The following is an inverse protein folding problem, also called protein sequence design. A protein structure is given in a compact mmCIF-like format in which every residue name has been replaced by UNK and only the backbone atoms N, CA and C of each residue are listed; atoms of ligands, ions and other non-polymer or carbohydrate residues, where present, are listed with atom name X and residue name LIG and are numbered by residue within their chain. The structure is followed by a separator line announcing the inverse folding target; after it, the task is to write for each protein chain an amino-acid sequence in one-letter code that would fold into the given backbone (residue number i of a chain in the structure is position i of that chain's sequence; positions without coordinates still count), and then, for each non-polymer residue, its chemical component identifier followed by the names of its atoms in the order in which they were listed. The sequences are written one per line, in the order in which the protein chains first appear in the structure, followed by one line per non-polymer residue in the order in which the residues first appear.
data_IF_491408009135
#
_entry.id   IF_491408009135
#
_cell.length_a   1.000
_cell.length_b   1.000
_cell.length_c   1.000
_cell.angle_alpha   90.00
_cell.angle_beta   90.00
_cell.angle_gamma   90.00
#
_symmetry.space_group_name_H-M   'P 1'
#
loop_
_entity.id
_entity.type
_entity.pdbx_description
1 polymer ?
#
# COMPACT_ATOMS: atom_id res chain seq x y z
N UNK A 1 -9.59 25.23 -5.80
CA UNK A 1 -10.58 24.25 -5.21
C UNK A 1 -10.63 24.10 -4.41
N UNK A 2 -11.83 23.52 -3.34
CA UNK A 2 -11.96 23.30 -2.44
C UNK A 2 -11.49 21.89 -1.90
N UNK A 3 -10.79 21.53 -0.87
CA UNK A 3 -9.91 20.16 -1.03
C UNK A 3 -11.03 19.60 -0.24
N UNK A 4 -11.20 18.07 -0.49
CA UNK A 4 -11.85 16.75 0.00
C UNK A 4 -11.64 16.95 1.61
N UNK A 5 -12.45 16.77 2.20
CA UNK A 5 -12.07 16.18 3.87
C UNK A 5 -12.14 14.72 4.53
N UNK A 6 -11.05 14.61 4.68
CA UNK A 6 -10.70 13.26 5.17
C UNK A 6 -10.87 12.98 6.31
N UNK A 7 -11.25 11.77 7.01
CA UNK A 7 -10.72 10.88 8.51
C UNK A 7 -10.48 9.66 7.96
N UNK A 8 -9.45 9.20 9.27
CA UNK A 8 -8.85 8.36 9.44
C UNK A 8 -9.12 7.56 10.38
N UNK A 9 -9.87 6.07 10.74
CA UNK A 9 -10.23 5.80 11.38
C UNK A 9 -9.05 4.41 11.76
N UNK A 10 -8.36 4.73 12.87
CA UNK A 10 -7.37 3.93 13.47
C UNK A 10 -5.92 5.46 13.72
N UNK A 11 -5.96 5.05 15.43
CA UNK A 11 -5.36 5.96 15.92
C UNK A 11 -3.97 5.45 15.80
N UNK A 12 -3.79 4.64 15.97
CA UNK A 12 -2.09 3.38 15.51
C UNK A 12 -0.76 4.72 14.77
N UNK A 13 -0.15 4.25 14.95
CA UNK A 13 1.66 4.32 14.47
C UNK A 13 1.35 4.80 12.23
N UNK A 14 0.47 3.81 11.70
CA UNK A 14 -0.13 4.19 10.33
C UNK A 14 -1.30 5.19 10.33
N UNK A 15 -2.24 5.56 11.20
CA UNK A 15 -3.33 6.92 10.96
C UNK A 15 -2.76 7.69 11.55
N UNK A 16 -1.88 7.95 12.27
CA UNK A 16 -1.14 9.00 12.70
C UNK A 16 0.30 9.16 11.79
N UNK A 17 0.62 8.87 11.47
CA UNK A 17 1.64 8.73 10.01
C UNK A 17 0.78 9.37 8.83
N UNK A 18 -0.03 9.09 8.37
CA UNK A 18 -0.89 9.26 7.49
C UNK A 18 -1.31 10.79 7.40
N UNK A 19 -1.99 10.95 8.68
CA UNK A 19 -2.38 12.21 9.41
C UNK A 19 -1.40 13.14 8.50
N UNK A 20 -0.25 13.10 9.44
CA UNK A 20 1.17 14.17 9.74
C UNK A 20 1.36 14.06 7.91
N UNK A 21 1.23 13.45 6.92
CA UNK A 21 1.28 13.45 5.58
C UNK A 21 0.79 14.34 4.86
N UNK A 22 -0.82 13.70 5.25
CA UNK A 22 -2.16 14.89 4.58
C UNK A 22 -2.14 16.35 5.25
N UNK A 23 -1.39 16.34 6.43
CA UNK A 23 -1.53 17.96 7.24
C UNK A 23 -0.43 18.82 6.16
N UNK A 24 0.77 17.95 5.92
CA UNK A 24 1.84 18.97 5.40
C UNK A 24 1.64 18.08 3.48
N UNK A 25 1.00 17.45 3.25
CA UNK A 25 1.28 17.60 1.76
C UNK A 25 0.17 17.34 0.66
N UNK A 26 -0.94 17.40 2.06
CA UNK A 26 -2.45 17.17 0.96
C UNK A 26 -2.26 18.38 -0.15
N UNK A 27 -2.57 17.88 -1.22
CA UNK A 27 -3.22 18.60 -2.21
C UNK A 27 -4.50 19.13 -2.37
N UNK A 28 -5.11 17.89 -2.82
CA UNK A 28 -6.64 17.89 -3.05
C UNK A 28 -7.31 17.69 -1.56
N UNK A 29 -6.63 16.97 -0.59
CA UNK A 29 -6.89 16.46 0.52
C UNK A 29 -7.00 17.33 1.83
N UNK A 30 -7.60 17.27 2.77
CA UNK A 30 -7.69 18.35 4.16
C UNK A 30 -8.30 17.21 5.16
N UNK A 31 -7.57 17.08 5.91
CA UNK A 31 -7.52 16.35 7.35
C UNK A 31 -8.76 16.79 8.29
N UNK A 32 -9.55 16.64 8.36
CA UNK A 32 -10.84 16.53 8.98
C UNK A 32 -11.06 15.82 10.78
N UNK A 33 -10.93 14.61 10.51
CA UNK A 33 -11.13 13.89 11.70
C UNK A 33 -10.20 12.96 12.28
N UNK A 34 -9.55 12.67 12.91
CA UNK A 34 -8.88 11.58 13.65
C UNK A 34 -9.90 10.78 14.72
N UNK A 35 -9.79 9.31 14.05
CA UNK A 35 -10.92 8.09 14.94
C UNK A 35 -10.19 7.30 15.82
N UNK A 36 -10.62 6.69 16.64
CA UNK A 36 -10.14 5.79 17.34
C UNK A 36 -10.76 5.05 18.72
N UNK A 37 -10.62 4.13 19.37
CA UNK A 37 -11.24 3.77 20.41
C UNK A 37 -11.04 3.73 21.69
N UNK A 38 -9.52 4.13 21.62
CA UNK A 38 -8.99 4.34 22.92
C UNK A 38 -8.23 5.88 23.43
N UNK A 39 -9.25 6.67 24.47
CA UNK A 39 -9.52 8.22 24.61
C UNK A 39 -8.09 8.35 24.77
N UNK A 40 -7.35 7.49 25.66
CA UNK A 40 -5.97 7.54 25.77
C UNK A 40 -5.02 7.20 24.37
N UNK A 41 -4.93 7.22 23.82
CA UNK A 41 -4.24 6.81 22.40
C UNK A 41 -3.35 8.33 22.09
N UNK A 42 -2.38 7.98 22.10
CA UNK A 42 -1.25 9.34 21.22
C UNK A 42 -1.65 9.70 20.25
N UNK A 43 -2.38 9.02 19.16
CA UNK A 43 -2.40 9.32 18.19
C UNK A 43 -3.05 10.42 18.16
N UNK A 44 -4.50 10.30 18.83
CA UNK A 44 -5.88 11.11 19.26
C UNK A 44 -5.30 12.28 19.80
N UNK A 45 -4.27 12.13 20.87
CA UNK A 45 -3.43 13.17 21.96
C UNK A 45 -2.72 14.01 20.82
N UNK A 46 -2.34 14.00 19.86
CA UNK A 46 -1.59 14.52 18.68
C UNK A 46 -2.27 15.08 17.50
N UNK A 47 -3.30 14.34 17.59
CA UNK A 47 -4.34 14.85 16.58
C UNK A 47 -5.01 16.01 16.62
N UNK A 48 -5.35 16.38 18.37
CA UNK A 48 -5.55 16.98 18.74
C UNK A 48 -4.87 18.10 19.06
N UNK A 49 -3.68 18.26 19.37
CA UNK A 49 -2.77 19.01 19.55
C UNK A 49 -2.13 19.81 17.97
N UNK A 50 -3.12 19.17 17.07
CA UNK A 50 -2.71 19.42 15.53
C UNK A 50 -3.82 20.17 15.29
N UNK A 51 -4.74 20.65 16.24
CA UNK A 51 -6.20 21.18 15.90
C UNK A 51 -7.21 19.97 14.91
N UNK A 52 -6.78 18.82 14.65
CA UNK A 52 -7.73 17.54 14.22
C UNK A 52 -8.90 17.54 14.99
N UNK A 53 -10.12 17.19 15.00
CA UNK A 53 -10.98 17.21 15.66
C UNK A 53 -11.03 15.54 15.62
N UNK A 54 -11.63 14.75 16.92
CA UNK A 54 -10.84 13.85 17.30
C UNK A 54 -12.59 12.95 17.61
N UNK A 55 -12.49 11.34 17.43
CA UNK A 55 -13.68 10.97 18.50
C UNK A 55 -12.58 9.64 19.17
N UNK A 56 -13.57 8.83 20.20
CA UNK A 56 -12.47 7.89 20.53
C UNK A 56 -13.77 6.64 20.34
N UNK A 57 -14.90 6.67 19.94
CA UNK A 57 -15.92 6.06 19.84
C UNK A 57 -15.91 5.55 18.21
N UNK A 58 -14.99 4.97 17.72
CA UNK A 58 -15.01 4.39 16.91
C UNK A 58 -15.84 5.15 15.22
N UNK A 59 -16.13 4.01 14.71
CA UNK A 59 -16.80 4.55 13.34
C UNK A 59 -18.38 5.37 13.78
N UNK A 60 -18.64 4.58 14.64
CA UNK A 60 -20.32 5.09 14.88
C UNK A 60 -20.33 6.13 15.86
N UNK A 61 -18.89 7.11 16.65
CA UNK A 61 -18.63 8.08 17.28
C UNK A 61 -18.39 8.69 15.75
N UNK A 62 -17.45 8.93 14.59
CA UNK A 62 -17.47 10.09 13.72
C UNK A 62 -18.79 10.05 12.73
N UNK A 63 -19.73 8.90 12.61
CA UNK A 63 -21.21 9.59 11.96
C UNK A 63 -22.12 10.40 12.54
N UNK A 64 -21.70 10.56 14.44
CA UNK A 64 -22.24 11.21 15.05
C UNK A 64 -21.64 12.92 14.92
N UNK A 65 -21.00 13.17 14.74
CA UNK A 65 -19.82 14.27 14.44
C UNK A 65 -20.26 15.32 13.37
N UNK A 66 -20.66 16.52 13.57
CA UNK A 66 -20.62 17.58 12.55
C UNK A 66 -20.19 17.06 11.29
N UNK A 67 -19.28 16.95 11.38
CA UNK A 67 -17.94 17.03 10.64
C UNK A 67 -18.45 16.11 9.56
N UNK A 68 -18.94 14.79 10.18
CA UNK A 68 -19.26 13.95 9.10
C UNK A 68 -20.07 14.22 7.53
N UNK A 69 -20.62 15.19 7.42
CA UNK A 69 -21.41 15.62 6.41
C UNK A 69 -20.61 15.77 5.33
N UNK A 70 -19.28 16.47 5.83
CA UNK A 70 -18.62 16.69 4.58
C UNK A 70 -17.76 15.97 4.39
N UNK A 71 -17.48 15.21 4.94
CA UNK A 71 -16.06 13.84 4.64
C UNK A 71 -16.64 13.14 3.39
N UNK A 72 -15.68 13.21 2.59
CA UNK A 72 -15.80 12.72 1.22
C UNK A 72 -15.19 11.07 0.88
N UNK A 73 -13.77 11.23 2.05
CA UNK A 73 -12.77 10.06 1.97
C UNK A 73 -12.41 9.59 3.80
N UNK A 74 -12.40 8.01 3.23
CA UNK A 74 -12.05 7.50 5.18
C UNK A 74 -11.15 6.80 4.51
N UNK A 75 -9.77 6.92 5.48
CA UNK A 75 -8.77 6.31 5.37
C UNK A 75 -8.67 5.01 6.40
N UNK A 76 -8.50 3.62 6.02
CA UNK A 76 -9.27 2.87 7.22
C UNK A 76 -7.78 1.99 7.74
N UNK A 77 -7.35 2.18 8.50
CA UNK A 77 -5.95 1.76 9.16
C UNK A 77 -6.30 0.81 10.63
N UNK A 78 -7.49 0.24 10.75
CA UNK A 78 -8.07 -1.06 11.46
C UNK A 78 -7.25 -2.11 11.63
N UNK A 79 -8.22 -3.38 11.74
CA UNK A 79 -8.03 -4.50 11.22
C UNK A 79 -8.83 -4.96 10.33
N UNK A 80 -8.61 -5.96 9.77
CA UNK A 80 -9.80 -6.78 8.74
C UNK A 80 -11.20 -6.97 9.12
N UNK A 81 -11.19 -7.36 10.15
CA UNK A 81 -12.64 -7.26 10.61
C UNK A 81 -13.54 -6.04 11.50
N UNK A 82 -12.72 -5.41 11.46
CA UNK A 82 -13.23 -4.22 12.23
C UNK A 82 -13.49 -3.26 10.51
N UNK A 83 -12.33 -3.15 9.53
CA UNK A 83 -12.97 -2.56 8.25
C UNK A 83 -13.95 -3.27 7.68
N UNK A 84 -14.71 -4.53 7.55
CA UNK A 84 -15.54 -5.04 7.17
C UNK A 84 -16.84 -4.61 7.79
N UNK A 85 -17.22 -3.79 9.05
CA UNK A 85 -18.36 -3.27 9.99
C UNK A 85 -17.92 -2.28 9.65
N UNK A 86 -16.59 -0.86 9.42
CA UNK A 86 -16.73 0.34 8.91
C UNK A 86 -17.50 0.69 7.83
N UNK A 87 -16.64 -0.28 6.71
CA UNK A 87 -17.27 -0.03 5.31
C UNK A 87 -19.05 -0.23 5.25
N UNK A 88 -19.48 -1.30 6.07
CA UNK A 88 -20.67 -1.78 5.79
C UNK A 88 -21.47 -0.65 6.31
N UNK A 89 -21.14 -0.13 7.41
CA UNK A 89 -21.67 1.12 8.37
C UNK A 89 -21.29 2.70 7.75
N UNK A 90 -20.27 3.02 7.28
CA UNK A 90 -20.24 4.38 6.50
C UNK A 90 -21.13 3.89 4.88
N UNK A 91 -20.91 2.92 4.53
CA UNK A 91 -21.89 2.94 3.16
C UNK A 91 -23.48 2.92 3.22
N UNK A 92 -24.04 2.66 4.60
CA UNK A 92 -25.29 2.48 4.59
C UNK A 92 -25.49 4.32 4.91
N UNK A 93 -24.28 5.31 6.21
CA UNK A 93 -24.83 6.32 6.13
C UNK A 93 -24.64 7.24 5.30
N UNK A 94 -23.51 6.58 4.44
CA UNK A 94 -23.13 8.12 3.05
C UNK A 94 -23.06 6.77 2.02
N UNK A 95 -23.38 6.78 1.03
CA UNK A 95 -23.25 5.80 -0.08
C UNK A 95 -22.32 6.11 -1.19
N UNK A 96 -21.89 7.45 -0.90
CA UNK A 96 -20.99 8.16 -1.71
C UNK A 96 -19.27 8.12 -1.16
N UNK A 97 -19.27 8.16 -0.33
CA UNK A 97 -18.35 7.75 0.73
C UNK A 97 -17.45 7.00 0.04
N UNK A 98 -15.92 7.49 0.02
CA UNK A 98 -14.57 6.93 -0.22
C UNK A 98 -13.74 6.21 0.42
N UNK A 99 -13.44 4.74 0.26
CA UNK A 99 -13.05 4.13 1.83
C UNK A 99 -11.68 3.81 0.86
N UNK A 100 -10.20 3.86 1.43
CA UNK A 100 -9.29 3.58 1.26
C UNK A 100 -8.59 2.63 2.22
N UNK A 101 -8.50 1.29 2.12
CA UNK A 101 -8.85 0.00 3.04
C UNK A 101 -6.73 0.11 3.41
N UNK A 102 -6.42 0.13 4.21
CA UNK A 102 -5.14 -0.33 4.71
C UNK A 102 -5.13 -1.29 5.66
N UNK A 103 -5.87 -2.63 5.55
CA UNK A 103 -6.35 -3.44 6.69
C UNK A 103 -6.10 -4.78 5.25
N UNK A 104 -5.89 -5.80 5.73
CA UNK A 104 -5.80 -7.15 4.99
C UNK A 104 -7.17 -7.52 4.57
N UNK A 105 -8.29 -6.57 5.05
CA UNK A 105 -9.63 -7.35 3.98
C UNK A 105 -9.67 -7.45 3.23
N UNK A 106 -9.79 -6.90 1.97
CA UNK A 106 -9.67 -7.26 0.78
C UNK A 106 -11.14 -7.00 0.24
N UNK A 107 -11.69 -6.11 0.65
CA UNK A 107 -13.11 -5.91 0.02
C UNK A 107 -13.29 -5.51 -1.05
N UNK A 108 -12.70 -4.11 -1.30
CA UNK A 108 -12.38 -3.73 -2.54
C UNK A 108 -11.34 -4.47 -3.42
N UNK A 109 -11.13 -3.49 -4.53
CA UNK A 109 -9.74 -4.32 -5.49
C UNK A 109 -8.84 -3.77 -4.94
N UNK A 110 -7.52 -4.63 -5.40
CA UNK A 110 -6.54 -4.41 -4.94
C UNK A 110 -6.02 -3.32 -5.60
N UNK A 111 -4.99 -2.26 -5.04
CA UNK A 111 -4.47 -1.00 -5.74
C UNK A 111 -3.09 -0.54 -5.44
N UNK A 112 -2.29 -0.46 -6.29
CA UNK A 112 -1.50 -0.32 -6.21
C UNK A 112 -0.90 1.16 -7.15
N UNK A 113 -0.75 2.41 -6.71
CA UNK A 113 -0.96 3.68 -7.53
C UNK A 113 -0.34 3.79 -9.05
N UNK A 114 0.65 3.59 -8.93
CA UNK A 114 1.79 3.51 -10.53
C UNK A 114 1.36 2.23 -11.48
N UNK A 115 0.28 1.42 -10.60
CA UNK A 115 0.37 -0.01 -11.71
C UNK A 115 -1.06 -0.12 -12.49
N UNK A 116 -2.08 0.04 -11.39
CA UNK A 116 -3.42 0.29 -11.61
C UNK A 116 -4.22 1.34 -11.02
N UNK A 117 -3.83 2.09 -10.55
CA UNK A 117 -4.93 3.28 -10.14
C UNK A 117 -6.00 4.10 -11.11
N UNK A 118 -5.21 3.89 -12.39
CA UNK A 118 -6.33 4.31 -13.61
C UNK A 118 -7.88 3.32 -13.41
N UNK A 119 -7.74 2.65 -13.65
CA UNK A 119 -8.97 1.70 -13.59
C UNK A 119 -9.61 1.73 -12.13
N UNK A 120 -9.47 1.88 -11.05
CA UNK A 120 -9.98 2.05 -9.53
C UNK A 120 -10.16 3.44 -9.46
N UNK A 121 -10.01 4.73 -10.21
CA UNK A 121 -9.95 5.77 -9.95
C UNK A 121 -11.70 6.27 -9.46
N UNK A 122 -13.13 5.44 -9.98
CA UNK A 122 -14.17 5.69 -9.69
C UNK A 122 -14.37 4.88 -8.35
N UNK A 123 -13.74 3.68 -7.69
CA UNK A 123 -14.07 2.53 -6.51
C UNK A 123 -14.54 3.52 -5.52
N UNK A 124 -15.58 2.71 -4.94
CA UNK A 124 -15.89 3.26 -3.68
C UNK A 124 -14.67 3.02 -2.49
N UNK A 125 -14.70 1.61 -2.28
CA UNK A 125 -13.03 0.90 -1.56
C UNK A 125 -11.97 0.16 -2.60
N UNK A 126 -11.05 1.07 -2.09
CA UNK A 126 -9.59 0.65 -2.98
C UNK A 126 -9.10 0.10 -1.56
N UNK A 127 -8.68 -1.29 -1.70
CA UNK A 127 -7.32 -2.44 -0.60
C UNK A 127 -6.21 -2.02 -1.22
N UNK A 128 -5.30 -1.31 0.12
CA UNK A 128 -3.90 -0.70 -0.47
C UNK A 128 -3.13 -2.38 -0.55
N UNK A 129 -3.45 -3.07 -0.64
CA UNK A 129 -2.66 -4.52 -0.14
C UNK A 129 -2.09 -4.46 0.73
N UNK A 130 -0.90 -4.78 1.16
CA UNK A 130 0.16 -4.50 2.20
C UNK A 130 1.41 -3.76 2.19
N UNK A 131 2.70 -3.16 3.18
CA UNK A 131 3.44 -2.71 2.59
C UNK A 131 4.78 -3.53 1.98
N UNK A 132 4.61 -4.76 1.91
CA UNK A 132 5.38 -5.84 1.25
C UNK A 132 4.64 -5.25 -0.32
N UNK A 133 3.95 -5.88 -0.56
CA UNK A 133 3.04 -5.46 -1.74
C UNK A 133 2.84 -4.27 -2.56
N UNK A 134 2.99 -3.31 -1.65
CA UNK A 134 3.27 -1.69 -1.85
C UNK A 134 4.91 -1.46 -3.00
N UNK A 135 5.60 -1.93 -1.82
CA UNK A 135 7.31 -2.39 -2.25
C UNK A 135 7.43 -3.39 -4.00
N UNK A 136 6.74 -4.55 -3.78
CA UNK A 136 7.18 -5.51 -4.78
C UNK A 136 6.58 -5.79 -6.16
N UNK A 137 5.21 -5.31 -5.98
CA UNK A 137 4.38 -5.74 -7.12
C UNK A 137 4.48 -4.64 -7.95
N UNK A 138 4.89 -3.37 -7.70
CA UNK A 138 5.58 -2.37 -8.90
C UNK A 138 6.41 -3.16 -10.07
N UNK A 139 7.26 -3.85 -9.03
CA UNK A 139 8.47 -4.25 -10.04
C UNK A 139 7.95 -5.74 -10.96
N UNK A 140 6.90 -6.28 -10.04
CA UNK A 140 6.38 -7.16 -11.21
C UNK A 140 6.05 -6.98 -12.22
N UNK A 141 5.06 -6.05 -11.95
CA UNK A 141 4.07 -5.73 -12.69
C UNK A 141 5.47 -4.62 -14.43
N UNK A 142 6.56 -4.00 -13.53
CA UNK A 142 7.39 -3.93 -14.36
C UNK A 142 8.11 -4.85 -15.51
N UNK A 143 8.20 -6.01 -15.16
CA UNK A 143 8.18 -6.92 -15.78
C UNK A 143 7.20 -7.86 -16.47
N UNK A 144 6.42 -7.64 -16.27
CA UNK A 144 4.92 -8.09 -16.78
C UNK A 144 4.63 -7.47 -18.21
N UNK A 145 5.25 -6.36 -18.24
CA UNK A 145 4.96 -5.16 -19.52
C UNK A 145 6.19 -5.67 -20.39
N UNK A 146 6.73 -6.33 -20.34
CA UNK A 146 7.72 -6.84 -21.09
C UNK A 146 7.71 -8.13 -21.68
N UNK A 147 7.72 -8.86 -20.80
CA UNK A 147 7.36 -10.49 -20.66
C UNK A 147 6.31 -11.22 -20.18
N UNK A 148 5.47 -12.45 -20.35
CA UNK A 148 4.74 -12.87 -19.45
C UNK A 148 5.79 -13.73 -18.30
N UNK A 149 5.16 -13.43 -17.38
CA UNK A 149 5.36 -13.87 -15.66
C UNK A 149 4.67 -14.96 -15.84
N UNK A 150 5.28 -15.92 -15.32
CA UNK A 150 4.78 -17.24 -15.09
C UNK A 150 4.65 -17.42 -13.84
N UNK A 151 5.65 -16.99 -12.20
CA UNK A 151 6.10 -17.20 -11.12
C UNK A 151 6.58 -15.56 -10.66
N UNK A 152 6.21 -14.88 -9.57
CA UNK A 152 6.78 -14.01 -8.77
C UNK A 152 6.79 -14.59 -7.19
N UNK A 153 8.24 -14.51 -6.40
CA UNK A 153 7.79 -14.18 -5.13
C UNK A 153 8.74 -13.05 -4.74
N UNK A 154 8.00 -12.59 -3.64
CA UNK A 154 8.55 -11.55 -2.59
C UNK A 154 9.44 -12.05 -1.46
N UNK A 155 10.03 -11.46 -0.99
CA UNK A 155 11.07 -12.02 0.49
C UNK A 155 10.50 -10.06 1.55
N UNK A 156 9.78 -9.79 2.03
CA UNK A 156 9.85 -8.62 2.53
C UNK A 156 10.56 -8.64 3.78
N UNK A 157 11.45 -7.94 3.87
CA UNK A 157 12.27 -7.84 5.55
C UNK A 157 12.00 -6.60 5.94
N UNK A 158 11.32 -6.42 7.13
CA UNK A 158 11.44 -4.94 8.04
C UNK A 158 11.65 -5.16 9.24
N UNK A 159 12.41 -3.92 9.77
CA UNK A 159 12.41 -4.35 11.58
C UNK A 159 11.59 -4.74 12.05
N UNK A 160 11.73 -5.88 13.32
CA UNK A 160 10.71 -6.11 14.37
C UNK A 160 9.78 -5.51 15.20
N UNK A 161 10.63 -4.13 15.15
CA UNK A 161 10.32 -2.91 16.02
C UNK A 161 9.14 -2.20 15.30
N UNK A 162 9.47 -2.08 13.96
CA UNK A 162 8.20 -1.67 13.09
C UNK A 162 6.86 -2.17 12.81
N UNK A 163 6.88 -3.84 13.12
CA UNK A 163 5.82 -5.08 13.10
C UNK A 163 5.24 -4.15 14.33
N UNK A 164 3.59 -3.60 14.25
CA UNK A 164 2.87 -3.51 15.19
C UNK A 164 2.22 -4.91 15.68
N UNK A 165 1.04 -4.79 16.52
CA UNK A 165 0.69 -6.00 17.30
C UNK A 165 -0.02 -6.61 15.96
N UNK A 166 -1.22 -5.48 14.96
CA UNK A 166 -1.56 -5.99 14.08
C UNK A 166 -1.04 -6.89 13.26
N UNK A 167 0.13 -5.98 12.67
CA UNK A 167 1.04 -7.10 11.77
C UNK A 167 1.18 -8.43 12.23
N UNK A 168 1.56 -8.55 13.52
CA UNK A 168 2.21 -9.93 13.87
C UNK A 168 0.99 -10.37 14.30
N UNK A 169 -0.23 -10.06 14.67
CA UNK A 169 -1.52 -10.82 14.76
C UNK A 169 -1.63 -11.33 13.29
N UNK A 170 -1.61 -11.29 12.38
CA UNK A 170 -2.23 -11.04 10.90
C UNK A 170 -1.38 -11.67 10.14
N UNK A 171 -0.16 -12.05 10.24
CA UNK A 171 0.81 -12.51 9.15
C UNK A 171 0.16 -13.87 7.90
N UNK A 172 -0.69 -14.13 8.03
CA UNK A 172 -1.14 -15.22 7.48
C UNK A 172 -1.93 -14.55 6.46
N UNK A 173 -2.60 -13.54 6.76
CA UNK A 173 -3.63 -12.53 6.02
C UNK A 173 -2.61 -11.71 4.89
N UNK A 174 -1.26 -11.50 5.90
CA UNK A 174 -0.33 -10.31 4.76
C UNK A 174 0.29 -11.42 3.89
N UNK A 175 0.57 -12.76 4.17
CA UNK A 175 0.70 -14.08 2.78
C UNK A 175 -0.27 -14.10 1.84
N UNK A 176 -1.32 -13.99 2.33
CA UNK A 176 -2.50 -14.09 1.29
C UNK A 176 -3.09 -12.98 0.37
N UNK A 177 -2.91 -12.13 0.83
CA UNK A 177 -3.31 -11.00 0.43
C UNK A 177 -2.22 -10.28 -0.50
N UNK A 178 -0.84 -10.70 -0.27
CA UNK A 178 0.34 -10.26 -1.12
C UNK A 178 0.02 -11.23 -1.87
N UNK A 179 -0.13 -12.45 -2.04
CA UNK A 179 0.31 -13.42 -3.15
C UNK A 179 -0.55 -13.11 -4.08
N UNK A 180 -2.01 -12.86 -3.86
CA UNK A 180 -2.84 -12.59 -4.42
C UNK A 180 -3.04 -11.45 -5.52
N UNK A 181 -2.17 -10.75 -4.67
CA UNK A 181 -2.16 -8.92 -5.53
C UNK A 181 -1.22 -9.09 -6.26
N UNK A 182 -0.52 -9.97 -5.87
CA UNK A 182 1.20 -10.35 -7.34
C UNK A 182 0.44 -11.29 -8.69
N UNK A 183 -0.79 -11.81 -8.04
CA UNK A 183 -1.34 -12.69 -9.65
C UNK A 183 -1.96 -11.52 -10.31
N UNK A 184 -2.87 -10.96 -9.36
CA UNK A 184 -4.22 -9.59 -10.01
C UNK A 184 -3.61 -8.51 -10.30
N UNK A 185 -2.39 -8.11 -9.71
CA UNK A 185 -2.46 -6.84 -9.86
C UNK A 185 -0.91 -6.73 -10.70
N UNK A 186 0.04 -8.05 -10.35
CA UNK A 186 1.88 -7.71 -10.78
C UNK A 186 1.53 -8.70 -12.11
N UNK A 187 0.21 -9.29 -12.38
CA UNK A 187 0.46 -9.97 -13.64
C UNK A 187 0.96 -11.09 -13.92
N UNK A 188 1.85 -11.68 -12.57
CA UNK A 188 2.35 -13.23 -12.28
C UNK A 188 0.89 -14.22 -12.83
N UNK A 189 1.67 -15.33 -13.05
CA UNK A 189 0.55 -16.80 -12.96
C UNK A 189 0.39 -17.53 -11.69
N UNK A 190 1.54 -17.25 -11.04
CA UNK A 190 1.51 -17.60 -9.24
C UNK A 190 2.38 -16.65 -8.80
N UNK A 191 1.70 -16.01 -7.42
CA UNK A 191 2.34 -15.62 -6.53
C UNK A 191 2.63 -16.10 -5.15
N UNK A 192 3.74 -15.87 -4.44
CA UNK A 192 4.44 -16.59 -3.08
C UNK A 192 4.90 -15.18 -2.96
N UNK A 193 3.85 -14.58 -1.07
CA UNK A 193 4.93 -14.05 -0.12
C UNK A 193 5.37 -14.13 1.27
N UNK A 194 6.36 -14.17 1.25
CA UNK A 194 7.36 -14.26 2.49
C UNK A 194 7.49 -13.12 3.50
N UNK A 195 7.34 -12.90 4.22
CA UNK A 195 7.60 -11.78 5.42
C UNK A 195 8.41 -12.22 6.95
N UNK A 196 9.69 -11.02 6.46
CA UNK A 196 10.67 -11.46 8.04
C UNK A 196 10.66 -10.57 8.63
N UNK A 197 10.05 -10.34 10.14
CA UNK A 197 10.36 -9.60 11.18
C UNK A 197 12.03 -9.49 11.54
N UNK A 198 12.69 -8.78 11.18
CA UNK A 198 14.15 -8.39 11.24
C UNK A 198 14.56 -8.19 12.85
N UNK A 199 15.10 -8.80 14.11
CA UNK A 199 14.82 -8.74 14.99
C UNK A 199 16.91 -7.67 15.54
N UNK A 200 17.06 -7.61 14.40
CA UNK A 200 18.86 -6.36 14.31
C UNK A 200 18.82 -5.20 14.99
N UNK A 201 19.72 -5.58 15.92
CA UNK A 201 20.00 -4.37 16.37
C UNK A 201 21.15 -3.30 16.19
N UNK A 202 21.36 -1.71 15.44
CA UNK A 202 19.68 -0.97 15.61
C UNK A 202 19.06 -1.86 14.16
N UNK A 203 17.81 -1.24 14.53
CA UNK A 203 16.98 -1.61 13.58
C UNK A 203 17.41 -1.79 11.88
N UNK A 204 17.31 -2.42 11.39
CA UNK A 204 17.48 -2.27 9.71
C UNK A 204 16.07 -1.31 8.98
N UNK A 205 16.37 -0.66 7.67
CA UNK A 205 15.47 -0.43 7.21
C UNK A 205 14.84 -1.52 6.16
N UNK A 206 13.67 -1.64 5.80
CA UNK A 206 12.85 -2.42 5.16
C UNK A 206 13.72 -2.73 3.75
N UNK A 207 14.00 -3.85 3.61
CA UNK A 207 14.61 -4.80 2.49
C UNK A 207 13.49 -5.61 1.49
N UNK A 208 13.67 -5.14 0.72
CA UNK A 208 12.88 -6.91 -0.31
C UNK A 208 13.65 -7.56 -1.19
N UNK A 209 13.48 -8.70 -1.29
CA UNK A 209 14.22 -9.13 -2.33
C UNK A 209 12.56 -9.43 -3.58
N UNK A 210 12.80 -9.84 -5.00
CA UNK A 210 11.90 -9.93 -5.63
C UNK A 210 11.93 -11.16 -7.03
N UNK A 211 12.01 -12.02 -6.89
CA UNK A 211 12.18 -13.20 -7.85
C UNK A 211 10.73 -13.26 -8.89
N UNK A 212 11.36 -13.15 -10.22
CA UNK A 212 10.26 -13.51 -11.33
C UNK A 212 10.75 -14.05 -12.33
N UNK A 213 10.10 -14.79 -12.32
CA UNK A 213 10.29 -16.43 -13.49
C UNK A 213 9.84 -15.92 -14.88
N UNK A 214 9.77 -15.22 -15.85
CA UNK A 214 8.77 -14.99 -17.03
C UNK A 214 9.77 -15.81 -18.26
N UNK A 215 9.01 -15.45 -19.17
CA UNK A 215 9.06 -15.66 -20.66
C UNK A 215 10.73 -14.92 -20.97
N UNK A 216 11.87 -15.78 -22.04
CA UNK A 216 12.45 -14.83 -22.33
C UNK A 216 12.22 -13.36 -23.64
N UNK A 217 13.44 -13.24 -22.80
CA UNK A 217 13.19 -11.36 -23.53
C UNK A 217 14.09 -10.34 -23.06
N UNK A 218 14.00 -9.20 -23.82
CA UNK A 218 15.52 -8.29 -23.42
C UNK A 218 15.78 -8.15 -22.01
N UNK A 219 17.04 -8.16 -21.79
CA UNK A 219 17.46 -8.06 -19.88
C UNK A 219 17.56 -6.25 -19.96
N UNK A 220 17.90 -5.59 -21.12
CA UNK A 220 17.90 -4.65 -20.98
C UNK A 220 16.59 -3.32 -20.89
N UNK A 221 15.46 -4.38 -21.66
CA UNK A 221 14.26 -3.55 -22.19
C UNK A 221 13.17 -4.18 -20.37
N UNK A 222 13.55 -5.03 -20.25
CA UNK A 222 13.21 -5.33 -18.60
C UNK A 222 13.67 -4.33 -17.39
N UNK A 223 15.10 -4.19 -17.61
CA UNK A 223 15.67 -3.32 -16.56
C UNK A 223 15.07 -1.40 -16.64
N UNK A 224 15.21 -1.24 -17.67
CA UNK A 224 14.79 -0.13 -18.41
C UNK A 224 13.19 -0.12 -17.80
N UNK A 225 12.18 -1.25 -17.70
CA UNK A 225 10.69 -0.93 -17.09
C UNK A 225 11.28 -1.13 -15.62
N UNK A 226 11.82 -1.50 -15.40
CA UNK A 226 11.93 -1.61 -13.48
C UNK A 226 12.53 -0.19 -13.40
N UNK A 227 13.28 0.16 -13.75
CA UNK A 227 13.92 1.77 -13.41
C UNK A 227 12.94 2.90 -13.43
N UNK A 228 12.06 2.92 -14.56
CA UNK A 228 10.95 3.54 -14.98
C UNK A 228 9.76 3.33 -13.90
N UNK A 229 9.54 2.02 -13.57
CA UNK A 229 8.64 1.91 -12.60
C UNK A 229 9.22 2.18 -10.86
N UNK A 230 10.24 1.99 -10.70
CA UNK A 230 11.13 2.63 -9.50
C UNK A 230 11.05 4.08 -9.18
N UNK A 231 11.16 4.66 -10.41
CA UNK A 231 11.10 6.51 -10.12
C UNK A 231 9.46 6.73 -10.58
N UNK A 232 8.47 5.93 -10.68
CA UNK A 232 7.55 6.31 -10.44
C UNK A 232 6.97 6.12 -9.01
N UNK A 233 7.50 4.79 -8.36
CA UNK A 233 7.26 5.33 -7.05
C UNK A 233 7.98 5.71 -6.28
N UNK A 234 9.15 6.13 -6.44
CA UNK A 234 9.79 7.70 -5.61
C UNK A 234 9.13 8.65 -5.86
N UNK A 235 8.11 9.13 -7.24
CA UNK A 235 7.40 10.47 -6.81
C UNK A 235 6.26 10.52 -5.99
N UNK A 236 5.80 9.50 -5.21
CA UNK A 236 4.99 9.42 -3.52
C UNK A 236 6.12 8.84 -2.69
N UNK A 237 7.04 8.01 -3.20
CA UNK A 237 7.80 7.49 -1.69
C UNK A 237 9.47 7.90 -1.70
N UNK A 238 10.09 8.77 -1.69
CA UNK A 238 11.48 9.11 -1.59
C UNK A 238 12.12 8.21 -1.33
N UNK A 239 12.25 7.77 -0.34
CA UNK A 239 13.07 6.78 0.35
C UNK A 239 13.08 5.59 -0.15
N UNK A 240 12.40 5.06 -1.52
CA UNK A 240 12.18 3.80 -2.31
C UNK A 240 13.27 3.58 -3.34
N UNK A 241 14.52 2.57 -3.22
CA UNK A 241 15.33 2.78 -4.19
C UNK A 241 15.91 1.03 -4.88
N UNK A 242 15.88 1.24 -5.86
CA UNK A 242 16.58 -0.17 -6.03
C UNK A 242 18.28 0.41 -5.28
N UNK A 243 18.45 -1.20 -4.46
CA UNK A 243 19.49 -1.54 -3.82
C UNK A 243 20.60 -2.10 -4.52
N UNK A 244 20.60 -2.09 -5.38
CA UNK A 244 21.74 -3.01 -6.64
C UNK A 244 20.90 -3.25 -7.76
N UNK A 245 21.90 -3.42 -8.66
CA UNK A 245 21.60 -3.68 -10.33
C UNK A 245 20.62 -4.81 -10.52
N UNK A 246 19.39 -4.63 -11.21
CA UNK A 246 18.71 -6.09 -11.61
C UNK A 246 19.56 -7.16 -12.03
N UNK A 247 19.42 -8.28 -11.24
CA UNK A 247 20.33 -9.82 -11.54
C UNK A 247 19.36 -10.79 -13.00
N UNK A 248 20.32 -11.57 -13.58
CA UNK A 248 19.58 -12.08 -14.46
C UNK A 248 20.34 -13.25 -14.71
N UNK A 249 19.42 -14.53 -14.88
CA UNK A 249 19.73 -16.02 -14.74
C UNK A 249 18.73 -16.56 -16.09
N UNK A 250 19.67 -17.00 -16.93
CA UNK A 250 18.41 -17.69 -17.77
C UNK A 250 18.63 -19.61 -17.24
N UNK A 251 17.64 -19.61 -17.50
CA UNK A 251 17.13 -21.08 -16.79
C UNK A 251 17.08 -21.93 -17.60
N UNK A 252 17.50 -22.81 -18.47
CA UNK A 252 17.93 -23.45 -19.78
C UNK A 252 16.82 -24.70 -19.95
N UNK A 253 16.39 -24.90 -21.39
CA UNK A 253 15.68 -26.18 -21.49
C UNK A 253 15.76 -27.43 -20.59
N UNK A 254 16.84 -27.68 -20.65
CA UNK A 254 17.80 -29.05 -20.17
C UNK A 254 18.14 -28.86 -18.96
N UNK A 255 17.79 -28.24 -18.42
CA UNK A 255 17.45 -28.33 -16.64
C UNK A 255 16.58 -27.27 -16.05
N UNK A 256 14.96 -27.36 -16.66
CA UNK A 256 14.18 -26.72 -16.06
C UNK A 256 14.46 -26.72 -14.17
N UNK A 257 13.64 -25.70 -13.40
CA UNK A 257 13.15 -25.35 -12.21
C UNK A 257 11.74 -26.03 -12.01
N UNK A 258 11.53 -27.22 -10.71
CA UNK A 258 10.26 -27.40 -10.79
C UNK A 258 9.21 -26.50 -9.63
N UNK A 259 8.71 -26.01 -10.01
CA UNK A 259 7.80 -24.88 -9.29
C UNK A 259 6.21 -25.45 -8.61
N UNK A 260 5.87 -25.82 -7.29
CA UNK A 260 4.73 -26.25 -6.78
C UNK A 260 3.60 -25.09 -7.72
N UNK A 261 2.48 -25.58 -7.92
CA UNK A 261 1.37 -25.52 -8.60
C UNK A 261 1.62 -24.55 -9.90
N UNK A 262 2.96 -24.45 -10.58
CA UNK A 262 3.07 -23.92 -11.85
C UNK A 262 3.75 -25.38 -12.71
N UNK A 263 4.72 -26.08 -12.50
CA UNK A 263 4.75 -26.96 -12.78
C UNK A 263 6.45 -26.81 -13.19
N UNK A 264 7.16 -27.66 -14.30
CA UNK A 264 8.49 -27.36 -14.98
C UNK A 264 8.63 -25.97 -15.75
N UNK A 265 9.95 -25.29 -15.24
CA UNK A 265 9.66 -23.82 -15.72
C UNK A 265 11.17 -24.09 -16.27
N UNK A 266 11.32 -23.13 -18.01
CA UNK A 266 12.55 -22.65 -18.13
C UNK A 266 12.23 -21.45 -18.79
N UNK A 267 13.12 -20.39 -18.83
CA UNK A 267 13.06 -19.45 -19.50
C UNK A 267 13.79 -18.23 -18.78
N UNK A 268 13.68 -16.47 -17.93
CA UNK A 268 14.37 -15.81 -17.91
C UNK A 268 13.64 -15.82 -16.00
N UNK A 269 15.22 -15.70 -14.91
CA UNK A 269 14.50 -15.12 -13.46
C UNK A 269 15.08 -13.68 -13.89
N UNK A 270 14.16 -13.16 -13.31
CA UNK A 270 14.48 -11.58 -12.65
C UNK A 270 14.82 -11.56 -11.35
N UNK A 271 16.03 -11.15 -10.83
CA UNK A 271 15.88 -11.01 -9.15
C UNK A 271 16.11 -9.23 -8.89
N UNK A 272 15.20 -8.69 -8.57
CA UNK A 272 15.71 -7.12 -8.00
C UNK A 272 15.61 -7.24 -6.44
N UNK A 273 16.17 -6.19 -6.07
CA UNK A 273 16.57 -5.97 -4.80
C UNK A 273 16.06 -4.66 -4.05
N UNK A 274 15.05 -4.45 -3.67
CA UNK A 274 14.68 -2.71 -3.08
C UNK A 274 15.30 -2.56 -1.74
N UNK A 275 15.44 -1.38 -1.08
CA UNK A 275 15.36 -0.46 0.24
C UNK A 275 14.53 0.65 0.06
N UNK A 276 13.71 0.61 1.63
CA UNK A 276 12.63 1.74 1.51
C UNK A 276 13.28 2.20 3.11
N UNK A 277 13.69 3.60 2.94
CA UNK A 277 13.48 4.59 4.13
C UNK A 277 12.67 4.97 4.15
N UNK A 278 12.12 5.59 5.41
CA UNK A 278 11.11 6.21 5.72
C UNK A 278 11.02 7.65 5.78
N UNK A 279 10.79 8.38 5.30
CA UNK A 279 10.65 9.63 5.58
C UNK A 279 11.03 10.68 6.99
N UNK A 280 10.67 9.31 7.73
CA UNK A 280 11.21 10.11 9.08
C UNK A 280 10.45 11.65 9.69
N UNK A 281 9.14 11.96 8.76
CA UNK A 281 8.14 12.76 9.56
C UNK A 281 7.72 12.99 11.09
N UNK A 282 6.84 11.32 11.43
CA UNK A 282 6.30 10.47 12.14
C UNK A 282 7.58 9.55 13.07
N UNK A 283 7.25 8.58 12.09
CA UNK A 283 8.03 7.32 12.63
C UNK A 283 10.07 7.26 12.29
N UNK A 284 10.93 6.63 12.76
CA UNK A 284 11.92 6.91 12.50
C UNK A 284 12.11 6.26 11.04
N UNK A 285 13.33 6.61 10.27
CA UNK A 285 13.73 6.12 9.19
C UNK A 285 14.01 4.82 8.72
N UNK A 286 13.93 3.95 10.04
CA UNK A 286 14.00 2.36 9.70
C UNK A 286 12.04 1.86 8.93
N UNK A 287 11.60 2.38 9.61
CA UNK A 287 10.17 2.26 9.51
C UNK A 287 9.26 2.33 7.90
N UNK A 288 10.35 2.01 6.72
CA UNK A 288 9.82 2.39 5.23
C UNK A 288 8.60 1.40 5.05
N UNK A 289 8.86 0.33 6.15
CA UNK A 289 7.52 -0.64 5.18
C UNK A 289 6.02 0.46 5.82
N UNK A 290 6.07 1.46 7.08
CA UNK A 290 4.71 2.08 7.59
C UNK A 290 4.83 3.18 6.08
N UNK A 291 6.29 3.76 6.02
CA UNK A 291 5.83 5.15 5.28
C UNK A 291 5.42 4.71 3.97
N UNK A 292 6.17 3.85 2.94
CA UNK A 292 5.20 3.12 1.53
C UNK A 292 4.20 2.82 1.87
N UNK A 293 3.41 2.48 3.38
CA UNK A 293 1.81 2.44 3.12
C UNK A 293 1.26 3.29 2.77
N UNK A 294 1.40 4.39 3.62
CA UNK A 294 1.06 5.79 4.03
C UNK A 294 0.81 6.56 2.84
N UNK A 295 2.24 6.40 2.47
CA UNK A 295 2.51 7.33 1.00
C UNK A 295 1.83 6.80 -0.38
N UNK A 296 1.40 5.33 -0.69
CA UNK A 296 0.87 4.96 -1.65
C UNK A 296 -0.76 5.38 -1.35
N UNK A 297 -0.73 4.92 -0.21
CA UNK A 297 -2.54 5.66 0.56
C UNK A 297 -2.48 6.88 0.17
N UNK A 298 -2.01 7.39 0.53
CA UNK A 298 -1.81 9.49 -0.03
C UNK A 298 -2.02 9.90 -1.48
N UNK A 299 -0.88 9.26 -2.14
CA UNK A 299 -0.89 9.05 -3.26
C UNK A 299 -2.43 8.66 -4.17
N UNK A 300 -3.25 8.08 -3.94
CA UNK A 300 -4.10 7.12 -4.23
C UNK A 300 -5.67 7.64 -4.15
N UNK A 301 -5.33 8.38 -2.85
CA UNK A 301 -6.71 8.92 -2.37
C UNK A 301 -6.14 10.88 -3.19
N UNK A 302 -5.49 11.07 -3.15
CA UNK A 302 -5.31 12.28 -3.98
C UNK A 302 -5.53 12.66 -5.40
N UNK A 303 -5.20 11.64 -6.51
CA UNK A 303 -5.22 11.21 -7.51
C UNK A 303 -7.08 11.14 -7.98
N UNK A 304 -7.83 10.19 -6.86
CA UNK A 304 -9.32 9.70 -6.69
C UNK A 304 -10.16 11.37 -6.76
N UNK A 305 -9.09 12.33 -5.90
CA UNK A 305 -9.83 13.58 -5.33
C UNK A 305 -9.57 14.26 -6.53
N UNK A 306 -8.43 14.32 -6.91
CA UNK A 306 -8.09 15.44 -8.42
C UNK A 306 -9.29 14.80 -9.76
N UNK A 307 -9.06 13.51 -10.00
CA UNK A 307 -9.80 13.25 -11.09
C UNK A 307 -11.71 13.82 -10.90
N UNK A 308 -12.03 13.79 -9.36
CA UNK A 308 -13.61 14.37 -8.68
C UNK A 308 -13.94 15.29 -9.40
N UNK A 309 -12.56 16.52 -8.86
CA UNK A 309 -12.28 18.05 -9.43
C UNK A 309 -12.56 17.93 -10.98
N UNK A 310 -11.66 17.31 -11.54
CA UNK A 310 -11.90 17.33 -13.38
C UNK A 310 -13.46 16.99 -13.63
N UNK A 311 -14.01 15.89 -13.34
CA UNK A 311 -15.29 15.37 -13.50
C UNK A 311 -16.18 16.46 -13.03
N UNK A 312 -16.27 17.22 -12.04
CA UNK A 312 -16.82 18.61 -11.57
C UNK A 312 -16.56 19.93 -12.59
N UNK A 313 -15.78 20.09 -13.16
CA UNK A 313 -15.77 20.91 -14.08
C UNK A 313 -15.83 21.05 -15.32
N UNK A 314 -15.95 19.45 -15.70
CA UNK A 314 -16.58 19.58 -17.16
C UNK A 314 -17.75 19.78 -17.20
N UNK A 315 -19.08 19.63 -16.41
CA UNK A 315 -20.52 19.62 -15.98
C UNK A 315 -20.85 21.21 -15.81
N UNK A 316 -19.69 21.93 -15.40
CA UNK A 316 -20.42 23.37 -15.02
C UNK A 316 -20.02 24.23 -16.36
#
# INVERSE_FOLDING_TARGET
MRKRKVAIIGSGNIGTDLMIKILRHGQHLEMAVMVGIDPQSDGLARARRLGVATTHEGVGGLMQMAEFADIDFVFDATSAGAHIKNDAALREAKPGIRVIDLTPAAIGPYCVPVVNLADNLHQGNVNMVTCGGQATIPMIAAVSRVAKVHYAEIVASIASQSAGPGTRANIDEFTETTSQAIEKVGGAGKGKAIIVLNPAEPPLMMRDTVYILSELASQEAIAASIAEMAAAVQAYAPGYRLKQQVQFEVIPEDRPVNLPGVGCFSGLKTAVYLEVEGAAHYLPAYAGNLDIMTSAALATAEQMAGAMHSAAGATA
#
